data_IF_501937959285
#
_entry.id   IF_501937959285
#
_cell.length_a   1.000
_cell.length_b   1.000
_cell.length_c   1.000
_cell.angle_alpha   90.00
_cell.angle_beta   90.00
_cell.angle_gamma   90.00
#
_symmetry.space_group_name_H-M   'P 1'
#
loop_
_entity.id
_entity.type
_entity.pdbx_description
1 polymer ?
#
# COMPACT_ATOMS: atom_id res chain seq x y z
N UNK A 1 38.76 58.19 -5.77
CA UNK A 1 37.59 58.57 -4.77
C UNK A 1 36.34 58.13 -4.55
N UNK A 2 35.60 58.03 -5.77
CA UNK A 2 34.07 57.79 -5.65
C UNK A 2 33.53 56.87 -5.14
N UNK A 3 34.14 55.80 -5.02
CA UNK A 3 34.18 53.97 -4.66
C UNK A 3 34.28 54.20 -2.67
N UNK A 4 34.93 54.55 -2.54
CA UNK A 4 35.04 54.26 -1.30
C UNK A 4 34.01 55.88 -0.53
N UNK A 5 33.04 56.47 -1.08
CA UNK A 5 32.37 57.26 -0.64
C UNK A 5 30.59 56.67 -0.46
N UNK A 6 30.62 55.59 -1.89
CA UNK A 6 29.87 55.14 -2.03
C UNK A 6 29.59 53.89 -0.77
N UNK A 7 30.78 53.37 -0.77
CA UNK A 7 31.08 51.87 0.54
C UNK A 7 30.69 52.73 1.90
N UNK A 8 31.77 54.36 1.93
CA UNK A 8 30.97 54.98 3.23
C UNK A 8 29.64 55.04 3.23
N UNK A 9 29.13 55.53 2.70
CA UNK A 9 27.77 55.31 2.68
C UNK A 9 26.74 54.64 3.18
N UNK A 10 27.25 53.48 2.57
CA UNK A 10 26.58 52.17 2.33
C UNK A 10 26.63 51.71 3.85
N UNK A 11 28.01 51.24 4.16
CA UNK A 11 28.02 50.73 5.48
C UNK A 11 27.84 52.22 6.92
N UNK A 12 27.52 53.42 6.79
CA UNK A 12 26.64 54.07 7.44
C UNK A 12 25.35 54.19 7.26
N UNK A 13 24.88 54.00 6.27
CA UNK A 13 23.04 53.40 6.07
C UNK A 13 22.78 52.20 6.68
N UNK A 14 23.36 51.30 6.26
CA UNK A 14 23.39 49.89 6.97
C UNK A 14 24.05 49.92 8.77
N UNK A 15 24.72 50.92 8.97
CA UNK A 15 24.73 50.29 10.23
C UNK A 15 23.26 51.26 11.12
N UNK A 16 23.39 52.41 10.73
CA UNK A 16 22.50 53.68 10.85
C UNK A 16 20.82 52.85 11.05
N UNK A 17 20.39 51.60 9.96
CA UNK A 17 19.22 51.24 10.53
C UNK A 17 19.10 50.11 11.27
N UNK A 18 20.12 49.87 12.54
CA UNK A 18 20.06 48.92 13.22
C UNK A 18 20.11 50.00 14.57
N UNK A 19 20.55 51.24 14.59
CA UNK A 19 20.68 52.19 15.79
C UNK A 19 20.37 53.72 15.91
N UNK A 20 19.35 54.37 15.56
CA UNK A 20 19.45 55.59 16.48
C UNK A 20 17.84 55.96 15.81
N UNK A 21 17.20 57.20 16.95
CA UNK A 21 16.16 57.12 16.96
C UNK A 21 15.42 58.89 16.62
N UNK A 22 16.65 59.59 15.94
CA UNK A 22 16.96 60.84 15.95
C UNK A 22 16.52 61.17 14.94
N UNK A 23 15.63 62.29 14.37
CA UNK A 23 14.70 62.75 13.50
C UNK A 23 15.58 63.83 11.96
N UNK A 24 16.48 64.17 13.31
CA UNK A 24 17.08 65.86 12.63
C UNK A 24 17.98 65.48 11.45
N UNK A 25 18.52 64.33 11.25
CA UNK A 25 19.53 63.84 10.22
C UNK A 25 18.82 63.33 9.03
N UNK A 26 17.29 62.94 9.10
CA UNK A 26 16.56 62.53 7.69
C UNK A 26 16.25 63.45 6.65
N UNK A 27 16.58 64.98 7.07
CA UNK A 27 16.73 66.07 6.32
C UNK A 27 17.74 66.10 4.94
N UNK A 28 19.28 65.67 5.80
CA UNK A 28 20.33 66.17 4.88
C UNK A 28 20.50 64.82 3.96
N UNK A 29 19.71 63.67 4.22
CA UNK A 29 19.86 62.25 3.50
C UNK A 29 18.47 62.59 2.27
N UNK A 30 17.67 63.02 2.61
CA UNK A 30 16.50 63.58 1.39
C UNK A 30 17.06 64.30 0.14
N UNK A 31 18.12 65.19 0.39
CA UNK A 31 18.88 65.96 -0.64
C UNK A 31 19.25 64.85 -1.68
N UNK A 32 20.26 63.62 -0.89
CA UNK A 32 20.98 62.34 -1.98
C UNK A 32 19.91 61.76 -2.22
N UNK A 33 19.36 61.16 -1.49
CA UNK A 33 18.03 59.98 -2.14
C UNK A 33 17.74 61.20 -3.97
N UNK A 34 17.06 62.11 -3.39
CA UNK A 34 16.78 62.90 -4.59
C UNK A 34 17.50 63.06 -5.56
N UNK A 35 18.74 63.33 -5.39
CA UNK A 35 19.71 63.35 -6.32
C UNK A 35 19.97 62.05 -7.25
N UNK A 36 20.13 60.74 -6.10
CA UNK A 36 20.59 59.48 -7.25
C UNK A 36 19.21 58.30 -6.95
N UNK A 37 17.99 59.00 -6.71
CA UNK A 37 17.24 58.31 -6.12
C UNK A 37 16.90 57.09 -7.68
N UNK A 38 16.84 57.42 -8.80
CA UNK A 38 15.95 56.61 -9.85
C UNK A 38 17.61 55.37 -9.75
N UNK A 39 18.64 56.06 -9.53
CA UNK A 39 20.18 54.29 -9.20
C UNK A 39 19.71 53.62 -7.85
N UNK A 40 19.04 54.38 -7.03
CA UNK A 40 18.86 52.97 -6.08
C UNK A 40 17.68 52.15 -5.91
N UNK A 41 16.63 52.87 -6.74
CA UNK A 41 15.32 52.04 -6.84
C UNK A 41 15.51 50.77 -8.14
N UNK A 42 16.47 51.23 -9.10
CA UNK A 42 16.88 50.05 -10.43
C UNK A 42 17.69 49.00 -9.15
N UNK A 43 19.14 49.98 -8.44
CA UNK A 43 19.29 49.07 -7.36
C UNK A 43 18.77 48.14 -6.57
N UNK A 44 17.90 48.34 -6.19
CA UNK A 44 16.93 47.88 -5.42
C UNK A 44 16.54 46.70 -5.68
N UNK A 45 15.41 46.90 -6.75
CA UNK A 45 14.97 45.98 -7.54
C UNK A 45 15.84 45.11 -7.95
N UNK A 46 17.02 45.27 -8.84
CA UNK A 46 18.19 43.96 -9.17
C UNK A 46 18.83 43.18 -7.60
N UNK A 47 18.91 44.07 -7.04
CA UNK A 47 19.18 43.22 -5.47
C UNK A 47 18.19 42.24 -4.66
N UNK A 48 17.14 43.21 -5.23
CA UNK A 48 15.95 42.37 -4.26
C UNK A 48 15.32 40.84 -5.56
N UNK A 49 15.20 41.43 -6.78
CA UNK A 49 15.28 40.04 -7.55
C UNK A 49 16.62 39.51 -7.54
N UNK A 50 17.19 39.26 -7.39
CA UNK A 50 18.61 38.54 -6.90
C UNK A 50 18.76 37.99 -5.99
N UNK A 51 18.02 38.72 -4.70
CA UNK A 51 18.06 38.44 -3.49
C UNK A 51 16.81 36.78 -3.69
N UNK A 52 15.87 37.43 -4.53
CA UNK A 52 14.79 36.19 -4.80
C UNK A 52 15.12 34.95 -6.07
N UNK A 53 15.98 35.43 -6.55
CA UNK A 53 16.62 34.28 -7.73
C UNK A 53 17.14 33.33 -6.62
N UNK A 54 18.17 34.26 -5.54
CA UNK A 54 19.07 33.63 -4.89
C UNK A 54 18.41 32.63 -4.05
N UNK A 55 17.17 32.63 -3.38
CA UNK A 55 16.82 31.74 -2.52
C UNK A 55 16.36 31.08 -3.24
N UNK A 56 15.08 31.29 -4.35
CA UNK A 56 14.42 30.06 -5.34
C UNK A 56 15.91 28.76 -5.50
N UNK A 57 16.95 29.47 -5.93
CA UNK A 57 18.05 28.22 -6.61
C UNK A 57 18.01 27.52 -5.07
N UNK A 58 18.46 28.76 -4.00
CA UNK A 58 18.67 27.70 -3.03
C UNK A 58 17.54 26.51 -2.47
N UNK A 59 16.45 27.02 -2.62
CA UNK A 59 15.14 25.86 -2.42
C UNK A 59 14.95 24.85 -3.25
N UNK A 60 15.44 25.43 -4.36
CA UNK A 60 15.85 23.62 -5.11
C UNK A 60 17.04 23.11 -5.11
N UNK A 61 18.61 23.54 -4.82
CA UNK A 61 19.18 23.32 -4.15
C UNK A 61 18.83 22.02 -3.03
N UNK A 62 17.89 22.77 -1.88
CA UNK A 62 17.54 21.95 -0.92
C UNK A 62 16.69 21.29 -1.12
N UNK A 63 15.86 21.07 -1.62
CA UNK A 63 14.21 20.10 -2.26
C UNK A 63 15.26 19.32 -3.18
N UNK A 64 16.43 18.85 -3.69
CA UNK A 64 16.94 18.22 -4.61
C UNK A 64 17.63 17.40 -3.68
N UNK A 65 18.66 17.98 -2.67
CA UNK A 65 19.54 17.65 -1.54
C UNK A 65 17.83 16.21 -0.76
N UNK A 66 16.81 17.06 -0.29
CA UNK A 66 16.22 16.06 0.48
C UNK A 66 15.31 14.90 -0.59
N UNK A 67 15.46 15.23 -1.36
CA UNK A 67 14.87 13.88 -2.81
C UNK A 67 15.71 13.22 -2.56
N UNK A 68 17.25 13.29 -2.96
CA UNK A 68 18.50 12.25 -2.53
C UNK A 68 18.68 11.73 -1.85
N UNK A 69 18.26 12.17 -0.80
CA UNK A 69 18.21 11.81 1.00
C UNK A 69 17.35 10.62 1.21
N UNK A 70 15.93 11.15 0.38
CA UNK A 70 14.50 10.30 0.65
C UNK A 70 14.60 8.80 0.06
N UNK A 71 15.68 9.31 -1.27
CA UNK A 71 15.85 7.67 -2.30
C UNK A 71 16.92 7.09 -1.65
N UNK A 72 18.09 7.50 -1.33
CA UNK A 72 18.96 6.57 -0.42
C UNK A 72 18.55 6.19 0.73
N UNK A 73 16.99 6.01 1.34
CA UNK A 73 16.56 5.20 2.07
C UNK A 73 15.15 4.47 1.81
N UNK A 74 15.25 4.36 0.52
CA UNK A 74 14.31 3.51 -0.30
C UNK A 74 14.66 1.88 -0.04
N UNK A 75 13.34 1.09 0.02
CA UNK A 75 13.92 -0.52 -0.16
C UNK A 75 14.47 -0.68 -1.09
N UNK A 76 14.14 0.09 -2.97
CA UNK A 76 14.86 0.04 -3.95
C UNK A 76 16.16 1.11 -4.03
N UNK A 77 17.10 1.85 -2.81
CA UNK A 77 18.34 2.30 -3.11
C UNK A 77 18.89 1.16 -4.02
N UNK A 78 19.33 -0.02 -3.67
CA UNK A 78 20.26 -0.88 -3.79
C UNK A 78 20.19 -1.35 -5.45
N UNK A 79 18.89 -1.23 -6.28
CA UNK A 79 18.36 -1.86 -7.16
C UNK A 79 19.26 -1.52 -8.28
N UNK A 80 20.06 -2.37 -9.35
CA UNK A 80 21.06 -1.92 -10.59
C UNK A 80 20.05 -1.22 -11.36
N UNK A 81 20.59 0.04 -12.12
CA UNK A 81 20.22 0.55 -13.44
C UNK A 81 19.38 -0.63 -13.85
N UNK A 82 18.42 0.20 -14.32
CA UNK A 82 17.23 -0.57 -14.91
C UNK A 82 17.83 -0.50 -16.65
N UNK A 83 17.51 -1.70 -16.86
CA UNK A 83 17.53 -1.34 -18.79
C UNK A 83 16.68 -0.76 -19.80
N UNK A 84 17.83 -0.27 -20.71
CA UNK A 84 16.41 0.30 -21.49
C UNK A 84 14.88 -0.58 -21.70
N UNK A 85 14.88 -1.80 -21.96
CA UNK A 85 13.11 -2.83 -21.80
C UNK A 85 12.60 -2.87 -20.48
N UNK A 86 13.21 -2.52 -19.86
CA UNK A 86 12.56 -2.33 -17.96
C UNK A 86 12.55 -0.69 -17.58
N UNK A 87 12.56 -0.01 -18.41
CA UNK A 87 12.65 1.42 -18.42
C UNK A 87 11.34 1.63 -19.00
N UNK A 88 11.09 0.99 -20.10
CA UNK A 88 9.61 1.18 -21.15
C UNK A 88 8.86 0.66 -20.26
N UNK A 89 9.07 -0.82 -19.39
CA UNK A 89 8.17 -1.60 -18.65
C UNK A 89 7.67 -0.51 -17.49
N UNK A 90 9.15 0.06 -16.53
CA UNK A 90 8.36 0.95 -15.88
C UNK A 90 7.57 2.04 -15.64
N UNK A 91 7.69 2.55 -17.18
CA UNK A 91 7.38 3.73 -17.23
C UNK A 91 5.26 3.21 -17.74
N UNK A 92 5.44 2.35 -18.55
CA UNK A 92 4.10 1.21 -18.26
C UNK A 92 3.19 1.50 -17.12
N UNK A 93 3.88 0.75 -16.17
CA UNK A 93 3.92 0.53 -14.64
C UNK A 93 3.34 1.35 -14.08
N UNK A 94 4.02 2.55 -14.01
CA UNK A 94 3.79 3.54 -13.76
C UNK A 94 2.29 4.63 -14.03
N UNK A 95 2.16 4.23 -14.90
CA UNK A 95 0.57 4.74 -15.68
C UNK A 95 -0.27 3.80 -15.17
N UNK A 96 -0.09 2.44 -15.52
CA UNK A 96 -1.35 1.68 -14.79
C UNK A 96 -1.47 1.79 -13.06
N UNK A 97 -0.16 2.39 -12.61
CA UNK A 97 -0.53 2.70 -10.51
C UNK A 97 -1.37 4.18 -10.58
N UNK A 98 -0.80 5.11 -11.89
CA UNK A 98 -1.47 6.05 -11.78
C UNK A 98 -2.73 5.83 -11.72
N UNK A 99 -3.63 5.20 -12.76
CA UNK A 99 -4.94 5.07 -12.95
C UNK A 99 -5.46 4.26 -11.71
N UNK A 100 -4.81 3.41 -11.26
CA UNK A 100 -5.34 2.95 -9.54
C UNK A 100 -5.38 3.84 -8.51
N UNK A 101 -4.53 4.84 -8.38
CA UNK A 101 -4.39 5.51 -7.25
C UNK A 101 -5.32 7.24 -7.38
N UNK A 102 -5.57 7.00 -8.91
CA UNK A 102 -6.79 8.53 -9.11
C UNK A 102 -8.28 7.60 -9.27
N UNK A 103 -8.61 6.35 -8.47
CA UNK A 103 -10.01 5.90 -8.68
C UNK A 103 -10.39 6.73 -7.58
N UNK A 104 -11.87 6.98 -7.29
CA UNK A 104 -12.47 8.22 -6.56
C UNK A 104 -12.61 7.22 -5.61
N UNK A 105 -12.91 6.20 -5.03
CA UNK A 105 -12.97 5.72 -4.29
C UNK A 105 -11.58 4.47 -4.35
N UNK A 106 -10.08 5.10 -3.98
CA UNK A 106 -9.61 4.27 -3.85
C UNK A 106 -9.18 2.83 -3.00
N UNK A 107 -9.23 2.03 -3.78
CA UNK A 107 -9.20 0.51 -3.06
C UNK A 107 -8.60 0.14 -2.34
N UNK A 108 -7.59 1.00 -1.64
CA UNK A 108 -6.42 1.01 -1.04
C UNK A 108 -7.37 1.46 0.54
N UNK A 109 -8.58 2.02 0.44
CA UNK A 109 -9.16 2.71 1.89
C UNK A 109 -10.57 2.19 1.81
N UNK A 110 -10.62 1.00 0.86
CA UNK A 110 -11.67 0.05 1.27
C UNK A 110 -11.58 -0.68 2.38
N UNK A 111 -12.51 -1.36 2.85
CA UNK A 111 -12.62 -3.17 3.15
C UNK A 111 -12.57 -3.72 2.32
N UNK A 112 -11.27 -5.11 2.88
CA UNK A 112 -10.35 -5.68 1.74
C UNK A 112 -11.57 -6.41 0.74
N UNK A 113 -12.92 -6.53 0.92
CA UNK A 113 -13.83 -7.66 -0.36
C UNK A 113 -13.66 -6.68 -1.02
N UNK A 114 -14.53 -5.38 -0.90
CA UNK A 114 -14.85 -4.03 -1.95
C UNK A 114 -12.98 -3.92 -2.60
N UNK A 115 -12.63 -3.61 -1.82
CA UNK A 115 -11.07 -3.50 -2.69
C UNK A 115 -10.67 -4.34 -3.45
N UNK A 116 -10.47 -5.53 -3.22
CA UNK A 116 -10.17 -6.94 -3.87
C UNK A 116 -10.85 -6.51 -5.09
N UNK A 117 -12.32 -6.27 -5.30
CA UNK A 117 -13.21 -6.48 -6.41
C UNK A 117 -12.57 -5.51 -7.52
N UNK A 118 -12.19 -4.73 -7.16
CA UNK A 118 -11.96 -3.55 -7.52
C UNK A 118 -10.75 -3.39 -8.40
N UNK A 119 -9.31 -4.34 -7.50
CA UNK A 119 -8.54 -4.94 -7.70
C UNK A 119 -8.16 -5.67 -9.08
N UNK A 120 -9.15 -6.59 -9.05
CA UNK A 120 -9.23 -7.76 -9.68
C UNK A 120 -9.02 -7.00 -11.11
N UNK A 121 -10.00 -6.21 -11.39
CA UNK A 121 -10.92 -5.49 -12.58
C UNK A 121 -9.42 -4.75 -13.44
N UNK A 122 -8.58 -4.76 -12.14
CA UNK A 122 -7.08 -3.91 -13.39
C UNK A 122 -6.56 -3.94 -13.57
N UNK A 123 -5.77 -3.53 -14.88
CA UNK A 123 -5.39 -3.99 -16.06
C UNK A 123 -3.20 -4.16 -14.88
N UNK A 124 -3.02 -3.33 -14.22
CA UNK A 124 -1.98 -3.05 -13.02
C UNK A 124 -2.20 -5.36 -12.53
N UNK A 125 -3.24 -5.56 -12.03
CA UNK A 125 -3.65 -6.34 -11.35
C UNK A 125 -2.95 -7.67 -12.04
N UNK A 126 -3.38 -7.83 -13.33
CA UNK A 126 -3.13 -8.84 -14.61
C UNK A 126 -1.39 -8.54 -15.24
N UNK A 127 -0.86 -7.47 -14.75
CA UNK A 127 0.13 -7.26 -14.76
C UNK A 127 1.35 -8.34 -13.82
N UNK A 128 0.54 -7.61 -12.49
CA UNK A 128 1.35 -8.45 -11.34
C UNK A 128 1.26 -10.04 -11.48
N UNK A 129 0.17 -10.79 -12.02
CA UNK A 129 -0.57 -12.26 -11.94
C UNK A 129 0.95 -12.49 -12.89
N UNK A 130 1.59 -12.32 -13.82
CA UNK A 130 2.31 -12.18 -14.59
C UNK A 130 3.95 -12.18 -14.11
N UNK A 131 4.00 -11.38 -12.75
CA UNK A 131 5.60 -10.88 -12.51
C UNK A 131 6.26 -12.33 -11.58
N UNK A 132 7.27 -12.74 -11.84
CA UNK A 132 7.84 -13.49 -10.93
C UNK A 132 8.25 -13.05 -9.50
N UNK A 133 7.36 -13.86 -8.35
CA UNK A 133 7.70 -13.03 -6.88
C UNK A 133 8.73 -13.66 -5.91
N UNK A 134 9.28 -14.54 -6.63
CA UNK A 134 10.38 -15.29 -5.94
C UNK A 134 9.36 -15.90 -4.85
N UNK A 135 10.01 -15.74 -3.55
CA UNK A 135 9.31 -17.09 -2.89
C UNK A 135 8.53 -16.29 -2.24
N UNK A 136 7.29 -17.41 -1.59
CA UNK A 136 6.59 -17.34 -0.48
C UNK A 136 6.79 -17.64 0.67
N UNK A 137 7.21 -16.27 1.52
CA UNK A 137 8.13 -16.87 2.59
C UNK A 137 7.31 -17.05 3.95
N UNK A 138 5.87 -17.01 3.83
CA UNK A 138 4.96 -16.79 5.29
C UNK A 138 3.29 -17.15 4.76
N UNK A 139 3.28 -18.62 4.77
CA UNK A 139 2.23 -18.90 4.30
C UNK A 139 1.76 -19.83 5.78
N UNK A 140 0.37 -20.28 5.91
CA UNK A 140 0.31 -21.44 7.06
C UNK A 140 -0.55 -22.14 5.94
N UNK A 141 -0.03 -23.42 5.89
CA UNK A 141 -0.42 -24.98 5.16
C UNK A 141 -2.24 -24.87 4.91
N UNK A 142 -3.01 -24.98 5.92
CA UNK A 142 -4.73 -24.77 5.97
C UNK A 142 -4.82 -23.49 5.56
N UNK A 143 -4.63 -22.61 5.12
CA UNK A 143 -5.05 -21.55 4.12
C UNK A 143 -4.38 -21.61 3.37
N UNK A 144 -3.74 -22.39 2.51
CA UNK A 144 -2.48 -22.42 1.41
C UNK A 144 -3.40 -23.32 0.55
N UNK A 145 -3.87 -24.41 0.77
CA UNK A 145 -4.69 -25.21 -0.04
C UNK A 145 -5.85 -24.51 -0.97
N UNK A 146 -5.92 -24.64 -2.31
CA UNK A 146 -7.02 -24.23 -3.14
C UNK A 146 -8.59 -24.81 -2.75
N UNK A 147 -9.14 -23.82 -2.48
CA UNK A 147 -10.76 -24.34 -2.11
C UNK A 147 -11.39 -25.07 -3.22
N UNK A 148 -11.20 -25.36 -4.35
CA UNK A 148 -11.85 -26.54 -5.79
C UNK A 148 -10.83 -27.68 -4.65
N UNK A 149 -10.23 -27.87 -4.18
CA UNK A 149 -9.04 -29.02 -3.43
C UNK A 149 -9.76 -29.38 -2.55
N UNK A 150 -9.74 -28.48 -1.52
CA UNK A 150 -10.45 -28.65 -0.40
C UNK A 150 -12.13 -29.85 -0.54
N UNK A 151 -12.84 -28.70 -1.43
CA UNK A 151 -14.27 -29.15 -1.93
C UNK A 151 -13.87 -30.73 -2.07
N UNK A 152 -12.85 -31.19 -3.15
CA UNK A 152 -12.57 -32.37 -3.78
C UNK A 152 -12.37 -33.32 -2.69
N UNK A 153 -11.87 -32.93 -1.46
CA UNK A 153 -11.40 -34.23 -0.45
C UNK A 153 -12.40 -34.28 0.45
N UNK A 154 -13.58 -33.36 0.10
CA UNK A 154 -15.47 -33.90 0.58
C UNK A 154 -16.17 -35.02 -0.23
N UNK A 155 -15.69 -35.07 -1.58
CA UNK A 155 -16.02 -35.99 -2.16
C UNK A 155 -15.33 -37.42 -1.77
N UNK A 156 -14.43 -37.99 -0.66
CA UNK A 156 -13.99 -39.00 -0.04
C UNK A 156 -15.07 -39.35 1.01
N UNK A 157 -15.46 -40.79 0.70
CA UNK A 157 -16.34 -41.53 1.54
C UNK A 157 -16.04 -41.80 3.01
N UNK A 158 -15.02 -41.56 3.40
CA UNK A 158 -13.98 -40.95 4.35
C UNK A 158 -13.99 -39.52 5.23
N UNK A 159 -14.77 -38.60 4.31
CA UNK A 159 -15.08 -37.36 5.21
C UNK A 159 -16.66 -36.95 5.64
N UNK A 160 -16.94 -36.99 6.87
CA UNK A 160 -18.20 -36.75 7.42
C UNK A 160 -18.28 -35.63 8.07
N UNK A 161 -19.22 -34.91 7.79
CA UNK A 161 -19.93 -33.72 8.46
C UNK A 161 -21.20 -33.62 8.59
N UNK A 162 -20.67 -32.97 10.58
CA UNK A 162 -21.86 -32.71 11.46
C UNK A 162 -22.43 -31.41 10.86
N UNK A 163 -23.96 -30.98 10.50
CA UNK A 163 -24.84 -30.23 9.74
C UNK A 163 -24.74 -28.98 11.50
N UNK A 164 -25.29 -29.80 12.20
CA UNK A 164 -25.86 -28.81 13.98
C UNK A 164 -24.28 -28.69 14.00
N UNK A 165 -23.76 -28.99 14.46
CA UNK A 165 -22.08 -28.89 15.21
C UNK A 165 -21.19 -27.99 14.43
N UNK A 166 -21.21 -27.77 12.78
CA UNK A 166 -20.61 -27.50 11.98
C UNK A 166 -18.83 -28.05 12.09
N UNK A 167 -19.05 -29.63 12.38
CA UNK A 167 -17.51 -29.95 12.54
C UNK A 167 -17.27 -31.46 11.31
N UNK A 168 -16.09 -31.56 10.38
CA UNK A 168 -15.87 -32.59 10.00
C UNK A 168 -15.01 -33.52 10.35
N UNK A 169 -14.84 -35.02 10.13
CA UNK A 169 -14.25 -35.69 10.88
C UNK A 169 -13.75 -36.45 9.64
N UNK A 170 -12.42 -37.41 9.48
CA UNK A 170 -11.80 -37.92 8.24
C UNK A 170 -11.47 -38.99 8.85
N UNK A 171 -12.34 -40.33 8.53
CA UNK A 171 -12.27 -41.60 9.42
C UNK A 171 -12.49 -42.63 8.18
N UNK A 172 -11.41 -42.98 7.73
CA UNK A 172 -11.30 -44.70 6.62
C UNK A 172 -11.90 -45.33 7.21
N UNK A 173 -12.32 -45.79 8.57
CA UNK A 173 -12.83 -47.26 8.77
C UNK A 173 -14.33 -47.20 8.99
N UNK A 174 -14.80 -45.85 8.84
CA UNK A 174 -16.30 -45.84 9.02
C UNK A 174 -16.37 -44.49 10.17
N UNK A 175 -17.12 -44.09 10.29
CA UNK A 175 -17.86 -43.69 11.54
C UNK A 175 -19.11 -43.55 12.20
N UNK A 176 -19.60 -44.31 13.36
CA UNK A 176 -20.87 -44.30 13.86
C UNK A 176 -21.37 -43.61 14.85
N UNK A 177 -21.34 -42.44 14.63
CA UNK A 177 -21.54 -41.18 15.27
C UNK A 177 -22.66 -40.55 15.45
N UNK A 178 -23.78 -40.40 16.08
CA UNK A 178 -25.12 -39.67 15.45
C UNK A 178 -24.60 -37.89 15.20
N UNK A 179 -25.35 -37.90 14.32
CA UNK A 179 -25.26 -36.32 13.65
C UNK A 179 -24.13 -36.26 12.76
N UNK A 180 -23.48 -36.91 12.68
CA UNK A 180 -22.13 -36.84 11.22
C UNK A 180 -22.96 -37.91 10.29
N UNK A 181 -22.68 -37.62 8.89
CA UNK A 181 -23.11 -38.05 7.80
C UNK A 181 -22.32 -37.82 6.68
N UNK A 182 -21.62 -38.77 6.02
CA UNK A 182 -21.04 -38.25 4.67
C UNK A 182 -21.25 -37.33 4.28
N UNK A 183 -20.28 -36.78 3.78
CA UNK A 183 -20.72 -35.59 2.97
C UNK A 183 -21.37 -36.01 1.29
N UNK A 184 -20.82 -37.10 0.61
CA UNK A 184 -21.64 -37.97 -0.16
C UNK A 184 -23.41 -38.05 0.26
N UNK A 185 -23.50 -38.64 1.50
CA UNK A 185 -24.74 -38.21 1.62
C UNK A 185 -25.91 -37.12 1.84
N UNK A 186 -24.73 -36.37 2.34
CA UNK A 186 -25.45 -34.76 2.67
C UNK A 186 -25.89 -34.18 1.37
N UNK A 187 -24.81 -34.32 0.47
CA UNK A 187 -25.40 -34.00 -1.11
C UNK A 187 -26.23 -34.17 -1.89
N UNK A 188 -26.50 -35.92 -1.43
CA UNK A 188 -28.24 -36.44 -1.77
C UNK A 188 -29.27 -35.85 -1.26
N UNK A 189 -28.76 -35.53 0.41
CA UNK A 189 -30.22 -34.68 1.30
C UNK A 189 -30.68 -33.11 0.13
N UNK A 190 -29.23 -33.04 0.13
CA UNK A 190 -29.32 -31.69 0.02
C UNK A 190 -29.81 -31.16 -1.64
N UNK A 191 -30.42 -32.38 -2.43
CA UNK A 191 -31.02 -32.47 -3.79
C UNK A 191 -29.89 -32.22 -4.84
N UNK A 192 -28.51 -31.52 -5.05
CA UNK A 192 -27.66 -31.02 -5.50
C UNK A 192 -26.45 -30.98 -4.68
N UNK A 193 -25.62 -31.72 -5.14
CA UNK A 193 -24.01 -31.36 -5.06
C UNK A 193 -23.76 -30.19 -5.23
N UNK A 194 -23.90 -28.69 -5.97
CA UNK A 194 -23.44 -27.69 -6.22
C UNK A 194 -24.57 -26.78 -4.72
N UNK A 195 -25.42 -27.61 -4.38
CA UNK A 195 -25.65 -26.70 -3.47
C UNK A 195 -25.25 -26.92 -2.05
N UNK A 196 -24.69 -28.03 -1.65
CA UNK A 196 -23.59 -28.47 -0.69
C UNK A 196 -22.45 -28.01 -0.55
N UNK A 197 -21.93 -28.15 -2.00
CA UNK A 197 -20.44 -27.48 -2.13
C UNK A 197 -20.29 -25.57 -2.30
N UNK A 198 -21.48 -25.55 -2.87
CA UNK A 198 -21.35 -23.78 -2.49
C UNK A 198 -21.46 -23.62 -1.04
N UNK A 199 -22.63 -24.23 -0.09
CA UNK A 199 -22.03 -24.06 1.41
C UNK A 199 -21.18 -24.56 1.60
N UNK A 200 -20.28 -25.91 1.67
CA UNK A 200 -19.26 -25.35 2.21
C UNK A 200 -17.84 -24.44 1.40
N UNK A 201 -17.96 -23.96 0.44
CA UNK A 201 -17.30 -22.95 0.02
C UNK A 201 -17.51 -22.13 1.08
N UNK A 202 -18.69 -21.52 1.72
CA UNK A 202 -18.69 -20.31 2.16
C UNK A 202 -18.49 -20.70 3.42
N UNK A 203 -18.42 -21.37 3.98
CA UNK A 203 -18.17 -21.83 5.48
C UNK A 203 -16.47 -22.49 5.72
N UNK A 204 -15.93 -22.52 4.22
CA UNK A 204 -14.51 -22.48 4.79
C UNK A 204 -13.64 -21.52 4.69
N UNK A 205 -13.93 -20.34 3.99
CA UNK A 205 -13.45 -19.30 3.97
C UNK A 205 -14.32 -17.95 4.77
N UNK A 206 -13.21 -17.11 5.33
CA UNK A 206 -13.66 -16.01 5.95
C UNK A 206 -15.08 -15.16 4.75
N UNK A 207 -15.73 -14.89 5.12
CA UNK A 207 -16.87 -13.76 4.14
C UNK A 207 -17.19 -12.47 4.37
N UNK A 208 -17.36 -11.69 4.03
CA UNK A 208 -17.12 -10.05 4.61
C UNK A 208 -18.41 -9.76 5.65
N UNK A 209 -19.37 -10.70 5.87
CA UNK A 209 -19.94 -10.48 7.33
C UNK A 209 -19.50 -10.33 8.41
N UNK A 210 -18.19 -11.36 7.92
CA UNK A 210 -17.32 -12.28 9.46
C UNK A 210 -16.25 -10.83 10.10
N UNK A 211 -16.18 -10.33 8.73
CA UNK A 211 -15.03 -9.26 8.59
C UNK A 211 -15.82 -7.97 9.10
N UNK A 212 -16.70 -7.55 8.65
CA UNK A 212 -17.28 -5.79 8.31
C UNK A 212 -17.45 -6.11 10.07
N UNK A 213 -17.03 -4.38 10.58
CA UNK A 213 -17.26 -3.49 11.89
C UNK A 213 -17.21 -4.31 12.78
N UNK A 214 -16.01 -5.62 12.51
CA UNK A 214 -15.05 -5.90 13.65
C UNK A 214 -14.31 -5.82 14.11
N UNK A 215 -14.36 -5.14 15.76
CA UNK A 215 -12.60 -4.71 16.18
C UNK A 215 -11.77 -6.58 16.35
N UNK A 216 -10.33 -5.94 16.47
CA UNK A 216 -9.25 -6.99 16.23
C UNK A 216 -9.89 -8.07 17.03
N UNK A 217 -10.08 -8.15 18.07
CA UNK A 217 -10.64 -9.81 18.65
C UNK A 217 -11.44 -10.24 18.40
N UNK A 218 -12.20 -9.79 17.78
CA UNK A 218 -13.73 -10.34 17.17
C UNK A 218 -13.77 -11.05 16.51
N UNK A 219 -12.43 -10.47 15.30
CA UNK A 219 -12.40 -11.13 13.52
C UNK A 219 -11.68 -12.57 14.22
N UNK A 220 -10.73 -12.49 15.12
CA UNK A 220 -10.55 -13.94 15.78
C UNK A 220 -11.23 -15.44 15.91
N UNK A 221 -12.13 -15.11 16.14
CA UNK A 221 -13.48 -16.08 16.32
C UNK A 221 -13.10 -16.99 15.44
N UNK A 222 -14.30 -16.01 13.98
CA UNK A 222 -14.60 -16.72 12.71
C UNK A 222 -12.93 -16.79 11.96
N UNK A 223 -12.09 -16.75 12.03
CA UNK A 223 -10.54 -16.61 11.65
C UNK A 223 -10.27 -17.81 12.48
N UNK A 224 -10.03 -18.20 13.24
CA UNK A 224 -9.46 -19.67 13.68
C UNK A 224 -10.60 -20.87 13.88
N UNK A 225 -11.91 -20.24 14.18
CA UNK A 225 -13.31 -20.84 13.32
C UNK A 225 -13.00 -22.05 11.95
N UNK A 226 -12.54 -20.85 11.25
CA UNK A 226 -11.80 -21.55 9.77
C UNK A 226 -11.29 -23.03 9.92
N UNK A 227 -9.93 -22.40 10.70
CA UNK A 227 -9.13 -23.15 11.18
C UNK A 227 -9.38 -24.77 11.70
N UNK A 228 -10.16 -24.65 12.37
CA UNK A 228 -10.70 -25.81 13.20
C UNK A 228 -11.34 -26.70 12.51
N UNK A 229 -12.23 -25.70 11.33
CA UNK A 229 -13.26 -26.36 10.50
C UNK A 229 -12.07 -27.36 9.70
N UNK A 230 -11.64 -27.09 9.48
CA UNK A 230 -10.89 -27.68 7.97
C UNK A 230 -9.59 -28.40 8.66
N UNK A 231 -9.15 -28.63 9.77
CA UNK A 231 -7.87 -28.89 10.07
C UNK A 231 -8.33 -30.83 10.06
N UNK A 232 -9.44 -31.05 10.30
CA UNK A 232 -9.86 -32.78 10.18
C UNK A 232 -10.01 -33.12 8.79
N UNK A 233 -10.10 -32.36 7.78
CA UNK A 233 -9.67 -32.45 6.34
C UNK A 233 -7.79 -32.87 6.22
N UNK A 234 -7.68 -31.40 6.11
CA UNK A 234 -6.15 -31.11 5.81
C UNK A 234 -4.90 -32.19 6.67
N UNK A 235 -5.06 -32.51 7.89
CA UNK A 235 -4.36 -32.97 8.22
C UNK A 235 -4.34 -35.31 8.04
N UNK A 236 -5.48 -35.38 7.38
CA UNK A 236 -5.57 -36.22 6.76
C UNK A 236 -4.36 -37.15 5.88
N UNK A 237 -3.65 -38.43 6.21
CA UNK A 237 -2.19 -38.21 5.51
C UNK A 237 -2.23 -38.14 3.90
N UNK A 238 -3.41 -38.84 3.47
CA UNK A 238 -3.41 -38.74 1.92
C UNK A 238 -3.83 -37.50 1.68
N UNK A 239 -4.88 -36.44 2.03
CA UNK A 239 -5.16 -35.02 1.48
C UNK A 239 -3.99 -34.24 2.33
N UNK A 240 -3.14 -34.40 2.85
CA UNK A 240 -2.23 -33.44 3.19
C UNK A 240 -1.17 -33.28 2.17
N UNK A 241 -0.86 -34.89 1.73
CA UNK A 241 0.24 -34.64 0.78
C UNK A 241 -0.08 -34.25 -0.71
N UNK A 242 -1.62 -34.44 -0.76
CA UNK A 242 -2.38 -33.72 -2.17
C UNK A 242 -2.40 -32.07 -1.74
N UNK A 243 -2.80 -31.61 -1.07
CA UNK A 243 -2.84 -30.38 -0.35
C UNK A 243 -1.13 -29.69 -0.47
N UNK A 244 -0.44 -30.45 -0.17
CA UNK A 244 1.22 -30.22 -0.67
C UNK A 244 1.36 -29.69 -1.92
N UNK A 245 1.33 -30.98 -2.39
CA UNK A 245 1.58 -31.05 -4.69
C UNK A 245 0.22 -29.86 -4.80
N UNK A 246 -0.74 -29.50 -4.56
CA UNK A 246 -1.72 -28.64 -4.97
C UNK A 246 -1.06 -27.10 -4.72
N UNK A 247 -0.72 -26.73 -3.53
CA UNK A 247 0.08 -25.37 -3.01
C UNK A 247 1.43 -25.24 -4.17
N UNK A 248 2.02 -26.21 -4.27
CA UNK A 248 3.80 -25.82 -4.38
C UNK A 248 3.40 -26.03 -6.30
#
# INVERSE_FOLDING_TARGET
>A
NKLALVVFVLVVTLVISSETEDAHDFYKYHSLIKKYGNSLDEFSEIVTQNSTEAKVRKYWEDRKQIMAKDQSYRFTRDVPTLTPDEEIVNAYLETLRNEVIHIDDSPLLLEFFEGQKIIKDTELHEFFKKMPKGGEMHVHLEGAVALDTMIKFTYSDYVYFNVEKQEFKTVPKGLDEKGFLRCNELRQIWGSNATFDNYLRKIFVMQPEEISSKQIHEIWKPFEGKFILNDPIIHYYEFYKLGLLDFC
#
